data_IF_562215360561
#
_entry.id   IF_562215360561
#
_cell.length_a   1.000
_cell.length_b   1.000
_cell.length_c   1.000
_cell.angle_alpha   90.00
_cell.angle_beta   90.00
_cell.angle_gamma   90.00
#
_symmetry.space_group_name_H-M   'P 1'
#
loop_
_entity.id
_entity.type
_entity.pdbx_description
1 polymer ?
#
# COMPACT_ATOMS: atom_id res chain seq x y z
N UNK A 1 65.14 -66.04 -10.70
CA UNK A 1 64.37 -64.36 -10.89
C UNK A 1 63.74 -64.15 -9.21
N UNK A 2 64.36 -63.95 -8.50
CA UNK A 2 63.60 -62.73 -7.03
C UNK A 2 63.34 -61.45 -7.31
N UNK A 3 62.96 -60.79 -8.12
CA UNK A 3 61.91 -59.64 -8.06
C UNK A 3 62.33 -58.85 -6.43
N UNK A 4 63.08 -57.77 -6.61
CA UNK A 4 63.35 -56.95 -5.63
C UNK A 4 62.27 -56.08 -5.13
N UNK A 5 61.55 -55.95 -4.86
CA UNK A 5 60.41 -54.68 -4.40
C UNK A 5 60.96 -53.71 -3.43
N UNK A 6 61.53 -52.59 -3.64
CA UNK A 6 61.78 -51.46 -2.37
C UNK A 6 61.12 -50.97 -2.20
N UNK A 7 60.26 -51.23 -0.89
CA UNK A 7 59.47 -50.00 -0.71
C UNK A 7 59.45 -48.60 -0.28
N UNK A 8 58.60 -47.86 -1.37
CA UNK A 8 59.19 -46.35 -1.13
C UNK A 8 58.11 -45.86 0.13
N UNK A 9 58.73 -45.31 1.16
CA UNK A 9 58.06 -45.21 2.07
C UNK A 9 58.29 -43.35 1.82
N UNK A 10 56.53 -43.16 2.18
CA UNK A 10 56.32 -41.42 2.13
C UNK A 10 56.32 -40.79 2.87
N UNK A 11 57.02 -39.99 3.76
CA UNK A 11 57.22 -39.71 5.03
C UNK A 11 56.87 -38.19 4.69
N UNK A 12 55.22 -38.26 5.17
CA UNK A 12 54.70 -36.71 5.26
C UNK A 12 55.62 -35.79 6.86
N UNK A 13 56.48 -34.85 6.26
CA UNK A 13 56.45 -33.93 7.67
C UNK A 13 55.88 -33.50 7.90
N UNK A 14 55.46 -33.78 9.34
CA UNK A 14 54.24 -33.02 9.60
C UNK A 14 54.93 -31.61 10.43
N UNK A 15 54.31 -30.14 9.67
CA UNK A 15 54.61 -29.47 10.24
C UNK A 15 53.78 -29.38 11.64
N UNK A 16 55.16 -28.54 12.66
CA UNK A 16 54.59 -28.07 13.41
C UNK A 16 53.27 -27.10 13.83
N UNK A 17 52.37 -27.23 14.65
CA UNK A 17 50.96 -26.01 14.16
C UNK A 17 51.45 -24.53 15.03
N UNK A 18 52.20 -23.73 14.17
CA UNK A 18 52.48 -22.47 14.37
C UNK A 18 50.51 -22.28 15.14
N UNK A 19 51.35 -21.71 16.23
CA UNK A 19 50.12 -20.75 16.78
C UNK A 19 49.96 -19.46 16.25
N UNK A 20 48.51 -19.23 16.34
CA UNK A 20 48.06 -17.92 15.81
C UNK A 20 49.12 -16.78 15.82
N UNK A 21 49.59 -15.89 14.81
CA UNK A 21 50.17 -14.49 15.26
C UNK A 21 49.32 -13.58 15.28
N UNK A 22 49.58 -12.47 16.15
CA UNK A 22 48.56 -11.50 16.80
C UNK A 22 48.94 -10.53 15.82
N UNK A 23 49.46 -10.88 14.05
CA UNK A 23 48.98 -9.77 13.10
C UNK A 23 47.74 -10.77 12.37
N UNK A 24 47.95 -12.04 12.09
CA UNK A 24 46.81 -12.72 11.74
C UNK A 24 45.33 -12.59 12.33
N UNK A 25 45.09 -12.42 13.97
CA UNK A 25 44.45 -11.77 14.70
C UNK A 25 43.70 -10.40 14.12
N UNK A 26 44.86 -9.97 14.56
CA UNK A 26 44.53 -8.64 14.05
C UNK A 26 43.77 -8.49 12.87
N UNK A 27 44.34 -8.63 11.71
CA UNK A 27 43.74 -9.37 10.33
C UNK A 27 42.39 -9.50 10.07
N UNK A 28 42.39 -10.67 10.63
CA UNK A 28 40.97 -11.53 10.89
C UNK A 28 39.58 -10.35 11.43
N UNK A 29 40.06 -10.15 12.47
CA UNK A 29 39.35 -8.78 13.33
C UNK A 29 38.89 -7.92 12.02
N UNK A 30 40.28 -7.40 11.32
CA UNK A 30 39.37 -6.30 10.46
C UNK A 30 38.69 -6.74 9.40
N UNK A 31 38.95 -7.88 8.91
CA UNK A 31 37.59 -8.85 8.25
C UNK A 31 36.60 -8.85 8.55
N UNK A 32 36.52 -8.99 9.77
CA UNK A 32 35.17 -9.47 10.57
C UNK A 32 34.63 -8.00 10.71
N UNK A 33 35.14 -6.88 11.04
CA UNK A 33 34.48 -5.58 11.42
C UNK A 33 33.79 -5.16 10.13
N UNK A 34 34.67 -5.23 8.72
CA UNK A 34 34.10 -4.79 7.79
C UNK A 34 32.43 -5.67 7.39
N UNK A 35 32.68 -7.01 7.66
CA UNK A 35 31.55 -7.71 7.51
C UNK A 35 30.82 -7.56 8.28
N UNK A 36 30.48 -7.17 9.38
CA UNK A 36 29.52 -6.64 10.44
C UNK A 36 28.83 -5.11 9.75
N UNK A 37 29.59 -4.02 9.69
CA UNK A 37 29.21 -3.07 8.43
C UNK A 37 28.38 -3.59 7.54
N UNK A 38 28.73 -4.66 6.89
CA UNK A 38 27.98 -4.52 5.32
C UNK A 38 26.40 -5.14 6.31
N UNK A 39 26.74 -5.97 6.92
CA UNK A 39 25.03 -6.81 7.75
C UNK A 39 24.21 -5.70 8.59
N UNK A 40 24.77 -4.56 8.81
CA UNK A 40 24.37 -3.48 9.92
C UNK A 40 23.72 -2.75 8.62
N UNK A 41 24.51 -2.16 7.06
CA UNK A 41 23.62 -1.27 6.41
C UNK A 41 22.82 -2.27 5.36
N UNK A 42 22.77 -3.46 5.31
CA UNK A 42 22.16 -4.29 4.87
C UNK A 42 20.39 -4.41 5.39
N UNK A 43 20.69 -5.10 7.17
CA UNK A 43 19.63 -4.73 8.47
C UNK A 43 18.33 -2.79 8.18
N UNK A 44 19.29 -2.19 8.34
CA UNK A 44 18.85 -0.79 8.57
C UNK A 44 17.96 -0.35 6.83
N UNK A 45 18.64 -1.06 5.76
CA UNK A 45 17.81 -0.72 4.41
C UNK A 45 17.03 -1.77 4.04
N UNK A 46 16.80 -2.73 4.58
CA UNK A 46 15.61 -3.99 5.23
C UNK A 46 14.67 -3.46 5.20
N UNK A 47 14.46 -2.66 6.93
CA UNK A 47 14.14 -2.12 7.55
C UNK A 47 13.30 -0.79 7.02
N UNK A 48 13.74 0.14 6.32
CA UNK A 48 13.07 1.03 5.26
C UNK A 48 12.41 0.09 4.90
N UNK A 49 12.63 -0.62 3.86
CA UNK A 49 11.82 -1.26 2.73
C UNK A 49 10.41 -2.04 3.49
N UNK A 50 10.58 -2.59 4.26
CA UNK A 50 9.68 -3.00 4.89
C UNK A 50 8.66 -2.09 5.78
N UNK A 51 8.55 -0.78 5.83
CA UNK A 51 7.55 0.38 6.39
C UNK A 51 7.80 1.04 5.18
N UNK A 52 7.78 0.48 4.22
CA UNK A 52 7.53 1.28 2.90
C UNK A 52 6.45 -0.11 2.55
N UNK A 53 6.96 -1.08 2.47
CA UNK A 53 5.98 -2.21 1.80
C UNK A 53 4.65 -2.84 3.04
N UNK A 54 4.93 -1.77 4.19
CA UNK A 54 3.26 -2.03 5.22
C UNK A 54 2.78 -0.71 4.69
N UNK A 55 3.27 0.22 4.49
CA UNK A 55 2.25 1.58 4.10
C UNK A 55 1.91 1.59 3.22
N UNK A 56 2.44 0.96 1.87
CA UNK A 56 1.98 0.44 0.58
C UNK A 56 0.53 -0.73 0.83
N UNK A 57 1.08 -1.44 1.79
CA UNK A 57 0.03 -2.65 1.85
C UNK A 57 -1.60 -1.92 2.39
N UNK A 58 -1.21 -1.19 3.47
CA UNK A 58 -2.17 -0.21 4.52
C UNK A 58 -3.10 0.84 3.01
N UNK A 59 -2.03 1.62 2.33
CA UNK A 59 -3.05 2.48 1.50
C UNK A 59 -3.23 1.76 -0.05
N UNK A 60 -2.99 0.31 -0.35
CA UNK A 60 -4.10 -0.48 -0.93
C UNK A 60 -5.76 -0.64 -0.33
N UNK A 61 -5.39 -1.40 1.27
CA UNK A 61 -6.34 -1.54 2.22
C UNK A 61 -7.25 -0.44 2.08
N UNK A 62 -6.77 0.84 2.41
CA UNK A 62 -7.39 2.01 2.10
C UNK A 62 -8.07 2.69 0.89
N UNK A 63 -7.57 2.19 -0.16
CA UNK A 63 -7.91 2.59 -1.25
C UNK A 63 -9.27 0.97 -1.74
N UNK A 64 -9.11 -0.15 -1.23
CA UNK A 64 -10.49 -0.68 -1.75
C UNK A 64 -11.38 -0.39 -0.65
N UNK A 65 -11.52 -0.01 0.66
CA UNK A 65 -12.10 0.21 1.43
C UNK A 65 -12.99 1.88 0.82
N UNK A 66 -12.17 2.85 0.42
CA UNK A 66 -13.16 3.68 -0.29
C UNK A 66 -13.95 3.32 -1.30
N UNK A 67 -13.98 2.63 -2.46
CA UNK A 67 -14.33 1.68 -3.30
C UNK A 67 -15.69 1.03 -3.01
N UNK A 68 -15.59 0.31 -1.53
CA UNK A 68 -16.52 -0.44 -1.23
C UNK A 68 -17.29 0.27 -0.67
N UNK A 69 -17.04 2.13 0.18
CA UNK A 69 -17.84 2.64 0.72
C UNK A 69 -18.85 3.92 -0.04
N UNK A 70 -18.08 3.65 -1.60
CA UNK A 70 -18.69 4.54 -2.58
C UNK A 70 -19.88 3.40 -2.86
N UNK A 71 -19.70 2.13 -3.16
CA UNK A 71 -20.51 1.27 -3.81
C UNK A 71 -21.49 0.86 -2.58
N UNK A 72 -21.40 0.73 -1.21
CA UNK A 72 -22.25 0.75 -0.15
C UNK A 72 -23.29 2.12 -0.24
N UNK A 73 -22.79 3.62 -0.10
CA UNK A 73 -23.33 4.28 -0.26
C UNK A 73 -24.68 4.62 -1.82
N UNK A 74 -24.10 3.93 -2.86
CA UNK A 74 -24.56 3.94 -4.22
C UNK A 74 -25.73 2.50 -3.74
N UNK A 75 -25.92 1.73 -3.12
CA UNK A 75 -26.76 0.24 -3.16
C UNK A 75 -27.72 0.71 -1.78
N UNK A 76 -26.89 1.65 -0.93
CA UNK A 76 -27.92 2.42 0.28
C UNK A 76 -29.32 3.52 -0.95
N UNK A 77 -28.60 4.04 -1.71
CA UNK A 77 -29.58 4.93 -2.24
C UNK A 77 -30.64 4.08 -3.49
N UNK A 78 -30.25 2.98 -4.13
CA UNK A 78 -31.16 2.15 -4.63
C UNK A 78 -32.43 1.37 -3.19
N UNK A 79 -31.86 1.10 -2.47
CA UNK A 79 -32.52 0.34 -1.05
C UNK A 79 -33.41 1.82 -0.91
N UNK A 80 -32.97 2.72 -0.77
CA UNK A 80 -34.08 3.96 -0.41
C UNK A 80 -35.08 3.86 -1.20
N UNK A 81 -35.29 3.44 -2.36
CA UNK A 81 -36.69 3.10 -3.40
C UNK A 81 -37.49 3.48 -3.64
N UNK A 82 -37.28 5.10 -3.37
CA UNK A 82 -38.47 6.24 -3.79
C UNK A 82 -38.15 6.75 -5.13
N UNK A 83 -38.50 7.10 -6.04
CA UNK A 83 -38.75 7.45 -7.49
C UNK A 83 -38.63 8.69 -7.60
N UNK A 84 -38.14 9.43 -6.33
CA UNK A 84 -36.99 10.45 -6.40
C UNK A 84 -35.49 10.38 -5.85
N UNK A 85 -34.88 9.70 -6.06
CA UNK A 85 -33.82 9.44 -4.90
C UNK A 85 -32.83 8.91 -6.06
N UNK A 86 -31.66 9.61 -6.48
CA UNK A 86 -31.13 9.34 -8.16
C UNK A 86 -29.97 8.49 -6.99
N UNK A 87 -29.56 7.43 -8.24
CA UNK A 87 -28.70 6.52 -8.07
C UNK A 87 -27.55 6.94 -7.26
N UNK A 88 -26.83 8.22 -8.15
CA UNK A 88 -25.69 8.74 -7.35
C UNK A 88 -25.65 9.75 -6.31
N UNK A 89 -27.24 10.16 -5.32
CA UNK A 89 -27.28 11.25 -4.85
C UNK A 89 -26.23 11.02 -3.45
N UNK A 90 -25.84 11.80 -3.19
CA UNK A 90 -24.34 12.44 -2.33
C UNK A 90 -23.62 12.10 -2.93
N UNK A 91 -23.13 11.17 -3.81
CA UNK A 91 -21.90 11.37 -4.60
C UNK A 91 -21.38 11.79 -5.95
N UNK A 92 -22.23 12.68 -6.74
CA UNK A 92 -21.82 13.72 -8.13
C UNK A 92 -22.12 14.70 -7.09
N UNK A 93 -21.57 15.55 -6.12
CA UNK A 93 -21.80 16.65 -5.39
C UNK A 93 -21.07 17.66 -6.95
N UNK A 94 -20.53 17.31 -7.28
CA UNK A 94 -20.11 18.68 -8.54
C UNK A 94 -20.40 17.95 -9.94
N UNK A 95 -21.14 19.09 -10.65
CA UNK A 95 -22.19 19.10 -11.62
C UNK A 95 -21.80 18.57 -13.02
N UNK A 96 -20.27 18.69 -13.65
CA UNK A 96 -20.32 18.18 -15.27
C UNK A 96 -19.70 16.88 -15.51
N UNK A 97 -18.60 16.61 -15.33
CA UNK A 97 -17.53 15.81 -15.46
C UNK A 97 -16.84 14.94 -14.62
N UNK A 98 -16.87 15.41 -13.66
CA UNK A 98 -16.01 14.47 -13.02
C UNK A 98 -16.39 15.06 -10.94
N UNK A 99 -16.59 14.41 -10.35
CA UNK A 99 -16.88 14.62 -8.82
C UNK A 99 -15.78 14.07 -8.19
N UNK A 100 -15.18 14.62 -7.09
CA UNK A 100 -14.25 14.07 -6.45
C UNK A 100 -14.55 14.65 -4.65
N UNK A 101 -14.84 12.79 -4.49
CA UNK A 101 -15.61 12.68 -3.00
C UNK A 101 -14.53 12.34 -1.99
N UNK A 102 -15.04 12.49 -0.64
CA UNK A 102 -14.27 12.19 0.56
C UNK A 102 -15.37 11.40 1.66
N UNK A 103 -15.54 10.14 1.55
CA UNK A 103 -16.34 9.20 2.18
C UNK A 103 -15.45 8.70 3.44
N UNK A 104 -15.78 8.40 4.42
CA UNK A 104 -15.54 7.78 5.40
C UNK A 104 -16.26 6.30 5.73
N UNK A 105 -15.44 4.96 6.59
CA UNK A 105 -16.30 3.79 6.38
C UNK A 105 -17.63 4.00 7.11
N UNK A 106 -17.76 4.76 8.16
CA UNK A 106 -19.05 5.81 8.48
C UNK A 106 -19.88 5.98 7.57
N UNK A 107 -21.30 5.68 6.80
CA UNK A 107 -21.83 6.01 5.75
C UNK A 107 -22.60 6.85 6.17
N UNK A 108 -22.15 8.12 6.93
CA UNK A 108 -23.46 8.99 6.92
C UNK A 108 -23.36 10.08 6.72
N UNK A 109 -22.22 10.89 5.73
CA UNK A 109 -21.54 12.00 5.59
C UNK A 109 -20.94 11.20 4.09
N UNK A 110 -20.96 12.26 3.33
CA UNK A 110 -19.99 12.44 1.97
C UNK A 110 -19.56 13.68 1.85
N UNK A 111 -18.19 14.27 1.63
CA UNK A 111 -17.68 15.60 1.87
C UNK A 111 -17.13 15.70 0.76
N UNK A 112 -17.20 16.70 0.07
CA UNK A 112 -16.30 17.76 -0.83
C UNK A 112 -15.02 17.29 -0.19
N UNK A 113 -14.28 16.97 -1.13
CA UNK A 113 -12.74 16.63 -1.07
C UNK A 113 -11.82 18.04 -1.25
N UNK A 114 -11.58 18.60 0.13
CA UNK A 114 -10.81 19.96 -0.25
C UNK A 114 -9.45 19.47 -0.64
N UNK A 115 -8.05 20.24 -0.35
CA UNK A 115 -6.93 19.51 -0.05
C UNK A 115 -6.29 19.01 1.64
N UNK A 116 -7.28 19.68 1.90
CA UNK A 116 -7.36 19.39 4.11
C UNK A 116 -8.05 18.59 4.25
N UNK A 117 -9.20 18.45 3.46
CA UNK A 117 -10.17 17.50 3.25
C UNK A 117 -10.33 15.80 3.15
N UNK A 118 -8.71 15.74 2.47
CA UNK A 118 -8.18 14.49 1.76
C UNK A 118 -7.67 13.69 2.33
N UNK A 119 -7.51 14.32 3.84
CA UNK A 119 -6.38 13.74 4.86
C UNK A 119 -7.07 12.79 5.62
N UNK A 120 -6.51 11.70 5.55
CA UNK A 120 -7.05 10.57 7.10
C UNK A 120 -5.97 10.39 8.27
N UNK A 121 -6.92 10.62 9.41
CA UNK A 121 -6.60 10.78 10.71
C UNK A 121 -6.96 9.40 11.36
N UNK A 122 -6.35 8.94 12.25
CA UNK A 122 -6.53 7.93 13.00
C UNK A 122 -7.91 8.29 13.57
N UNK A 123 -8.46 7.27 14.26
CA UNK A 123 -9.06 7.92 15.65
C UNK A 123 -9.06 6.44 16.95
N UNK A 124 -9.71 7.25 18.20
CA UNK A 124 -9.23 6.11 19.16
C UNK A 124 -8.98 5.00 18.79
N UNK A 125 -10.07 4.17 17.98
CA UNK A 125 -9.90 2.79 18.08
C UNK A 125 -8.96 2.08 16.91
N UNK A 126 -8.58 3.24 16.22
CA UNK A 126 -7.44 2.69 14.88
C UNK A 126 -8.20 2.92 13.81
N UNK A 127 -9.16 3.44 13.07
CA UNK A 127 -9.84 3.49 12.23
C UNK A 127 -9.08 4.62 11.49
N UNK A 128 -9.57 4.90 10.25
CA UNK A 128 -9.28 6.25 9.34
C UNK A 128 -10.41 6.84 8.61
N UNK A 129 -10.29 8.19 9.14
CA UNK A 129 -11.11 9.32 9.36
C UNK A 129 -10.93 10.47 8.30
N UNK A 130 -11.96 11.08 7.70
CA UNK A 130 -11.66 12.56 7.37
C UNK A 130 -11.91 13.34 8.53
N UNK A 131 -12.51 13.28 9.68
CA UNK A 131 -12.31 14.16 10.62
C UNK A 131 -11.23 14.19 11.20
N UNK A 132 -10.55 15.92 11.65
CA UNK A 132 -9.48 15.88 12.16
C UNK A 132 -9.20 15.51 13.69
N UNK A 133 -8.11 14.49 13.77
CA UNK A 133 -7.76 13.69 15.27
C UNK A 133 -6.43 14.44 15.37
N UNK A 134 -6.27 13.76 16.83
CA UNK A 134 -4.95 14.90 17.40
C UNK A 134 -3.67 13.85 16.99
N UNK A 135 -3.83 12.80 15.95
CA UNK A 135 -3.12 11.90 15.24
C UNK A 135 -2.37 12.40 14.05
N UNK A 136 -1.18 11.69 13.92
CA UNK A 136 -0.30 11.85 12.57
C UNK A 136 -0.63 11.78 11.67
N UNK A 137 -0.82 12.45 10.48
CA UNK A 137 -1.39 12.24 8.84
C UNK A 137 -0.30 11.72 8.65
N UNK A 138 -0.39 10.49 8.16
CA UNK A 138 0.05 9.44 6.65
C UNK A 138 -0.19 9.27 5.75
N UNK A 139 -1.88 9.22 5.79
CA UNK A 139 -2.71 8.97 4.47
C UNK A 139 -3.57 10.33 4.20
N UNK A 140 -3.64 10.25 2.69
CA UNK A 140 -4.88 11.22 2.56
C UNK A 140 -5.59 10.08 1.05
N UNK A 141 -6.62 10.38 1.26
CA UNK A 141 -7.62 9.72 0.10
C UNK A 141 -8.58 10.51 -0.55
N UNK A 142 -8.50 10.41 -1.55
CA UNK A 142 -9.77 10.58 -2.55
C UNK A 142 -10.53 10.13 -3.25
N UNK A 143 -11.40 10.43 -3.48
CA UNK A 143 -12.49 9.26 -4.82
C UNK A 143 -13.17 10.18 -5.94
N UNK A 144 -12.88 9.87 -6.93
CA UNK A 144 -13.02 10.56 -8.16
C UNK A 144 -13.73 9.05 -9.05
N UNK A 145 -15.19 10.60 -9.48
CA UNK A 145 -16.40 9.26 -9.88
C UNK A 145 -16.07 10.75 -11.25
N UNK A 146 -15.93 9.42 -12.71
CA UNK A 146 -16.51 10.02 -13.27
C UNK A 146 -17.24 9.17 -14.71
N UNK A 147 -18.31 10.21 -15.30
CA UNK A 147 -19.11 9.27 -16.32
C UNK A 147 -18.38 9.02 -17.35
N UNK A 148 -18.84 7.65 -17.92
CA UNK A 148 -17.49 7.18 -18.84
C UNK A 148 -18.22 6.92 -20.24
N UNK A 149 -19.81 6.86 -20.33
CA UNK A 149 -20.55 6.89 -21.58
C UNK A 149 -21.77 8.22 -21.62
N UNK A 150 -21.71 9.35 -21.21
CA UNK A 150 -22.01 10.77 -20.70
C UNK A 150 -21.01 11.64 -20.73
N UNK A 151 -21.85 12.99 -21.13
CA UNK A 151 -20.82 13.95 -20.73
C UNK A 151 -21.33 14.96 -19.57
N UNK A 152 -22.35 14.30 -18.81
CA UNK A 152 -23.03 15.07 -17.42
C UNK A 152 -23.18 13.21 -16.67
N UNK A 153 -23.58 13.52 -15.13
CA UNK A 153 -23.70 12.54 -14.49
C UNK A 153 -24.74 12.42 -14.88
N UNK A 154 -26.19 12.76 -14.95
CA UNK A 154 -27.58 12.86 -14.86
C UNK A 154 -27.75 11.95 -16.09
N UNK A 155 -27.21 11.69 -17.21
CA UNK A 155 -27.44 10.64 -18.14
C UNK A 155 -26.82 9.48 -18.33
N UNK A 156 -25.63 9.65 -17.12
CA UNK A 156 -24.59 8.37 -17.29
C UNK A 156 -25.20 7.19 -16.60
N UNK A 157 -25.35 6.11 -17.32
CA UNK A 157 -25.31 4.82 -17.01
C UNK A 157 -24.18 3.88 -16.49
N UNK A 158 -22.80 4.53 -16.66
CA UNK A 158 -21.51 4.07 -16.43
C UNK A 158 -20.62 4.77 -15.86
N UNK A 159 -19.96 4.55 -14.81
CA UNK A 159 -19.10 5.69 -14.04
C UNK A 159 -17.94 4.83 -13.53
N UNK A 160 -16.62 5.35 -13.62
CA UNK A 160 -15.54 5.10 -13.48
C UNK A 160 -15.51 5.45 -11.46
N UNK A 161 -15.05 4.52 -10.93
CA UNK A 161 -14.89 5.17 -9.75
C UNK A 161 -13.33 5.12 -9.16
N UNK A 162 -12.62 5.83 -9.50
CA UNK A 162 -11.47 5.88 -8.71
C UNK A 162 -11.03 6.57 -7.61
N UNK A 163 -10.24 5.26 -6.34
CA UNK A 163 -10.07 5.56 -5.34
C UNK A 163 -8.44 5.84 -5.28
N UNK A 164 -8.02 7.15 -5.08
CA UNK A 164 -6.53 7.71 -4.75
C UNK A 164 -6.26 8.20 -3.86
N UNK A 165 -5.34 6.80 -2.74
CA UNK A 165 -3.77 7.15 -1.50
C UNK A 165 -3.01 7.71 -1.76
N UNK A 166 -2.66 8.87 -1.33
CA UNK A 166 -1.26 9.04 -1.12
C UNK A 166 -0.53 9.35 -0.14
N UNK A 167 0.65 8.43 -0.12
CA UNK A 167 1.22 8.31 1.11
C UNK A 167 3.05 8.53 0.62
N UNK A 168 3.70 9.12 1.57
CA UNK A 168 5.06 9.91 1.41
C UNK A 168 5.48 10.13 0.23
N UNK A 169 4.76 10.93 -0.26
CA UNK A 169 5.23 11.47 -1.89
C UNK A 169 4.94 10.24 -2.96
N UNK A 170 4.24 8.88 -2.60
CA UNK A 170 3.55 7.86 -3.38
C UNK A 170 2.58 7.99 -3.18
N UNK A 171 1.82 7.12 -4.34
CA UNK A 171 0.30 7.30 -4.78
C UNK A 171 -0.34 5.40 -5.38
N UNK A 172 -1.35 5.01 -4.76
CA UNK A 172 -2.12 3.48 -5.04
C UNK A 172 -3.27 4.41 -5.82
N UNK A 173 -3.63 3.92 -6.96
CA UNK A 173 -4.52 3.73 -7.52
C UNK A 173 -5.65 3.05 -7.70
N UNK A 174 -6.87 2.64 -7.42
CA UNK A 174 -7.80 1.59 -7.66
C UNK A 174 -8.79 1.83 -8.35
N UNK A 175 -9.35 1.37 -9.39
CA UNK A 175 -10.44 1.87 -10.30
C UNK A 175 -11.25 0.46 -10.50
N UNK A 176 -12.77 0.77 -10.29
CA UNK A 176 -13.47 0.17 -10.50
C UNK A 176 -15.16 0.66 -11.54
N UNK A 177 -16.21 -0.41 -11.91
CA UNK A 177 -17.12 0.33 -12.81
C UNK A 177 -18.41 0.12 -11.93
N UNK A 178 -19.08 0.73 -11.76
CA UNK A 178 -20.46 1.42 -11.25
C UNK A 178 -20.98 1.65 -12.13
N UNK A 179 -22.20 0.32 -12.48
CA UNK A 179 -23.11 0.42 -13.22
C UNK A 179 -24.70 0.92 -12.67
N UNK A 180 -25.60 1.58 -13.03
CA UNK A 180 -27.27 1.94 -13.30
C UNK A 180 -27.69 0.69 -12.96
N UNK A 181 -27.90 -0.51 -11.97
CA UNK A 181 -28.13 -1.29 -12.45
C UNK A 181 -29.66 -1.31 -11.79
N UNK A 182 -30.58 -0.80 -12.70
CA UNK A 182 -32.31 -0.64 -12.31
C UNK A 182 -33.33 -1.85 -13.18
N UNK A 183 -33.23 -2.60 -12.86
CA UNK A 183 -34.07 -3.89 -13.56
C UNK A 183 -35.47 -3.21 -13.78
N UNK A 184 -36.24 -1.76 -13.54
CA UNK A 184 -37.05 -1.36 -13.28
C UNK A 184 -37.31 0.01 -14.22
N UNK A 185 -35.91 0.91 -15.04
CA UNK A 185 -36.06 1.85 -15.81
C UNK A 185 -36.32 1.39 -17.56
N UNK A 186 -38.25 0.94 -17.48
CA UNK A 186 -38.40 1.34 -18.74
C UNK A 186 -37.78 2.76 -18.84
#
# INVERSE_FOLDING_TARGET
MKKNIQSISITFSKKKPNGFTLIETAIALGFLTVGFLVLISLSTNYMKTLTFARERTMATFLSQEGIEAVLAKRNENFKQGSNDVWWLEGLAIQTENQSTVCIDGTLTTVLSCSDDGSKLYRDAQGFYMHTPSADTQVFSRKIILRPLDAATFETAKIIEASSQVSFMGKQVELKTLMTQWNPLSN
#
